data_IF_667022247196
#
_entry.id   IF_667022247196
#
_cell.length_a   1.000
_cell.length_b   1.000
_cell.length_c   1.000
_cell.angle_alpha   90.00
_cell.angle_beta   90.00
_cell.angle_gamma   90.00
#
_symmetry.space_group_name_H-M   'P 1'
#
loop_
_entity.id
_entity.type
_entity.pdbx_description
1 polymer ?
#
# COMPACT_ATOMS: atom_id res chain seq x y z
N UNK A 1 14.69 -14.79 -4.23
CA UNK A 1 13.43 -14.08 -3.41
C UNK A 1 12.68 -13.57 -4.70
N UNK A 2 11.43 -14.21 -4.72
CA UNK A 2 10.04 -13.95 -5.96
C UNK A 2 9.85 -12.80 -5.75
N UNK A 3 9.17 -12.11 -6.27
CA UNK A 3 8.63 -10.49 -6.79
C UNK A 3 7.96 -10.23 -5.84
N UNK A 4 7.38 -11.09 -5.08
CA UNK A 4 6.11 -10.81 -3.79
C UNK A 4 7.24 -10.18 -2.66
N UNK A 5 7.95 -11.29 -2.17
CA UNK A 5 8.89 -11.18 -0.96
C UNK A 5 9.71 -9.64 -1.22
N UNK A 6 10.05 -9.57 -2.60
CA UNK A 6 10.77 -8.20 -3.22
C UNK A 6 9.61 -7.26 -2.20
N UNK A 7 8.78 -6.78 -2.73
CA UNK A 7 7.89 -6.12 -2.62
C UNK A 7 7.28 -5.78 -1.24
N UNK A 8 7.02 -6.98 -0.56
CA UNK A 8 6.55 -6.83 1.02
C UNK A 8 8.21 -6.75 1.73
N UNK A 9 9.15 -7.07 1.57
CA UNK A 9 10.62 -6.11 1.70
C UNK A 9 10.72 -4.81 1.78
N UNK A 10 10.58 -4.70 0.67
CA UNK A 10 10.29 -3.05 0.27
C UNK A 10 9.94 -2.58 1.09
N UNK A 11 8.31 -2.51 1.12
CA UNK A 11 7.29 -2.03 1.75
C UNK A 11 7.39 -1.56 3.27
N UNK A 12 8.46 -2.72 3.88
CA UNK A 12 8.63 -2.97 5.13
C UNK A 12 9.86 -1.86 5.38
N UNK A 13 10.79 -1.93 4.61
CA UNK A 13 11.85 -0.87 4.68
C UNK A 13 11.54 0.35 4.34
N UNK A 14 10.26 1.02 3.65
CA UNK A 14 10.31 2.27 3.63
C UNK A 14 8.66 2.92 4.64
N UNK A 15 8.90 1.64 5.46
CA UNK A 15 7.87 1.76 6.88
C UNK A 15 6.63 2.27 6.83
N UNK A 16 6.40 1.33 5.62
CA UNK A 16 4.32 2.05 5.28
C UNK A 16 4.06 0.38 5.86
N UNK A 17 4.01 -0.91 6.02
CA UNK A 17 3.98 -2.15 6.23
C UNK A 17 4.52 -2.37 7.29
N UNK A 18 3.86 -3.15 7.88
CA UNK A 18 4.24 -3.65 9.29
C UNK A 18 5.11 -4.91 8.97
N UNK A 19 6.22 -5.17 10.03
CA UNK A 19 7.09 -6.47 9.97
C UNK A 19 6.08 -7.69 10.12
N UNK A 20 6.16 -8.94 9.64
CA UNK A 20 5.27 -9.78 9.82
C UNK A 20 5.73 -10.44 11.26
N UNK A 21 5.19 -11.01 12.18
CA UNK A 21 5.82 -11.49 13.28
C UNK A 21 5.99 -12.90 13.85
N UNK A 22 5.15 -13.60 12.26
CA UNK A 22 5.79 -15.07 11.58
C UNK A 22 6.32 -14.87 9.61
N UNK A 23 7.01 -16.09 10.06
CA UNK A 23 7.57 -16.35 8.08
C UNK A 23 5.85 -16.33 7.74
N UNK A 24 6.35 -15.55 6.53
CA UNK A 24 4.90 -15.39 5.66
C UNK A 24 5.15 -16.98 4.54
N UNK A 25 4.21 -17.42 4.78
CA UNK A 25 4.07 -18.71 3.52
C UNK A 25 3.57 -18.34 2.14
N UNK A 26 2.78 -17.02 1.91
CA UNK A 26 2.36 -16.97 0.94
C UNK A 26 2.21 -15.61 1.02
N UNK A 27 3.20 -15.09 0.16
CA UNK A 27 3.38 -13.59 -0.44
C UNK A 27 2.28 -12.76 -1.00
N UNK A 28 1.71 -13.69 -1.85
CA UNK A 28 0.91 -12.96 -2.63
C UNK A 28 -0.50 -12.40 -1.94
N UNK A 29 -0.93 -13.42 -0.95
CA UNK A 29 -1.80 -13.39 -0.55
C UNK A 29 -1.95 -12.56 0.76
N UNK A 30 -0.58 -12.74 1.32
CA UNK A 30 -0.64 -11.50 2.46
C UNK A 30 -0.56 -10.32 1.80
N UNK A 31 0.03 -9.51 0.50
CA UNK A 31 -0.04 -8.62 0.02
C UNK A 31 -0.96 -8.23 -0.08
N UNK A 32 -2.07 -8.91 -1.19
CA UNK A 32 -3.40 -8.76 -1.04
C UNK A 32 -4.48 -8.62 -0.17
N UNK A 33 -3.98 -9.20 0.37
CA UNK A 33 -4.55 -8.80 1.89
C UNK A 33 -4.65 -7.54 2.66
N UNK A 34 -3.02 -7.04 2.59
CA UNK A 34 -2.14 -5.67 3.51
C UNK A 34 -2.39 -4.74 2.74
N UNK A 35 -2.54 -4.86 1.48
CA UNK A 35 -3.30 -3.58 0.37
C UNK A 35 -4.64 -3.13 -0.02
N UNK A 36 -5.08 -4.37 0.44
CA UNK A 36 -7.25 -4.10 0.09
C UNK A 36 -7.33 -2.57 0.60
N UNK A 37 -7.25 -2.74 1.62
CA UNK A 37 -7.71 -1.29 2.21
C UNK A 37 -7.24 -0.33 1.45
N UNK A 38 -6.47 0.16 1.26
CA UNK A 38 -5.60 1.16 0.60
C UNK A 38 -5.05 1.97 1.23
N UNK A 39 -4.87 1.56 2.58
CA UNK A 39 -3.77 2.42 3.47
C UNK A 39 -2.29 2.75 3.42
N UNK A 40 -2.42 1.30 2.98
CA UNK A 40 -0.76 1.11 2.88
C UNK A 40 -0.14 1.56 1.81
N UNK A 41 -1.07 1.78 0.77
CA UNK A 41 -0.81 2.61 -0.75
C UNK A 41 -0.78 3.53 -0.40
N UNK A 42 -2.30 4.46 -0.30
CA UNK A 42 -1.77 5.94 0.89
C UNK A 42 -0.78 6.66 1.01
N UNK A 43 -0.13 5.69 2.03
CA UNK A 43 0.87 5.80 2.95
C UNK A 43 2.27 5.72 2.23
N UNK A 44 2.27 4.62 1.15
CA UNK A 44 3.54 4.21 0.02
C UNK A 44 3.86 5.14 -0.49
N UNK A 45 2.65 6.40 -1.70
CA UNK A 45 2.92 7.04 -2.24
C UNK A 45 3.06 8.48 -1.70
N UNK A 46 2.95 9.45 -0.59
CA UNK A 46 3.58 9.64 0.37
C UNK A 46 4.78 9.86 0.79
N UNK A 47 5.34 8.60 0.67
CA UNK A 47 6.75 8.03 0.98
C UNK A 47 7.62 8.41 0.00
N UNK A 48 7.13 7.85 -1.10
CA UNK A 48 7.12 8.11 -2.09
C UNK A 48 7.64 10.16 -2.65
N UNK A 49 6.58 10.29 -3.09
CA UNK A 49 6.81 11.75 -3.49
C UNK A 49 5.38 12.74 -2.64
N UNK A 50 5.99 13.07 -1.40
CA UNK A 50 5.40 14.03 -0.19
C UNK A 50 4.58 14.51 -0.68
N UNK A 51 3.32 14.83 -0.12
CA UNK A 51 1.61 14.94 -0.27
C UNK A 51 0.88 15.15 -1.72
N UNK A 52 1.26 13.46 -2.63
CA UNK A 52 0.36 13.39 -3.22
C UNK A 52 -1.25 12.81 -3.00
N UNK A 53 -1.10 12.42 -1.28
CA UNK A 53 -2.71 11.90 -1.16
C UNK A 53 -2.61 13.32 0.12
N UNK A 54 -3.65 13.80 0.47
CA UNK A 54 -3.87 15.18 1.52
C UNK A 54 -4.39 14.27 2.48
N UNK A 55 -5.58 13.70 1.94
CA UNK A 55 -6.75 13.36 2.89
C UNK A 55 -6.91 11.62 2.25
N UNK A 56 -6.89 10.48 3.35
CA UNK A 56 -7.49 8.98 3.74
C UNK A 56 -7.79 8.55 4.41
N UNK A 57 -8.66 8.00 3.84
CA UNK A 57 -9.44 7.01 5.62
C UNK A 57 -8.80 5.96 6.12
N UNK A 58 -7.76 6.49 7.09
CA UNK A 58 -6.88 5.64 7.92
C UNK A 58 -7.40 4.34 8.44
N UNK A 59 -9.09 4.23 9.03
CA UNK A 59 -9.54 3.28 9.48
C UNK A 59 -10.93 2.50 8.86
N UNK A 60 -10.28 2.24 8.03
CA UNK A 60 -11.70 2.08 6.63
C UNK A 60 -12.39 1.10 7.03
N UNK A 61 -13.72 1.66 7.09
CA UNK A 61 -14.80 0.45 7.96
C UNK A 61 -15.44 0.09 6.21
N UNK A 62 -15.95 0.87 5.91
CA UNK A 62 -16.92 0.30 4.36
C UNK A 62 -16.00 -0.03 3.04
N UNK A 63 -16.57 -0.32 2.26
CA UNK A 63 -15.94 -0.82 0.90
C UNK A 63 -15.78 0.40 0.24
N UNK A 64 -16.19 1.57 0.52
CA UNK A 64 -16.33 3.10 0.01
C UNK A 64 -14.69 3.36 0.06
N UNK A 65 -15.24 3.28 1.56
CA UNK A 65 -13.27 3.92 2.07
C UNK A 65 -12.39 3.05 1.31
N UNK A 66 -11.92 2.24 1.56
CA UNK A 66 -11.22 1.23 0.75
C UNK A 66 -11.08 1.57 -0.41
N UNK A 67 -12.23 1.75 -1.42
CA UNK A 67 -11.95 2.32 -2.80
C UNK A 67 -11.55 3.26 -2.63
N UNK A 68 -11.61 4.60 -1.85
CA UNK A 68 -11.87 5.26 -1.56
C UNK A 68 -9.94 5.90 -1.90
N UNK A 69 -9.64 5.33 -0.75
CA UNK A 69 -8.12 5.49 -0.70
C UNK A 69 -7.45 4.70 -1.86
N UNK A 70 -7.82 3.52 -2.27
CA UNK A 70 -7.14 3.03 -3.78
C UNK A 70 -7.21 4.31 -4.35
N UNK A 71 -8.10 5.00 -4.95
CA UNK A 71 -8.15 5.63 -6.09
C UNK A 71 -7.51 6.64 -5.81
N UNK A 72 -6.91 7.32 -4.38
CA UNK A 72 -6.20 8.27 -3.93
C UNK A 72 -5.27 8.11 -3.96
N UNK A 73 -4.67 6.75 -4.00
CA UNK A 73 -3.14 6.26 -4.44
C UNK A 73 -2.94 5.94 -5.84
N UNK A 74 -3.36 5.98 -6.92
CA UNK A 74 -3.99 5.88 -8.14
C UNK A 74 -3.92 7.39 -8.84
N UNK A 75 -4.22 8.19 -8.47
CA UNK A 75 -4.25 9.75 -8.76
C UNK A 75 -2.72 10.28 -8.41
N UNK A 76 -2.56 9.78 -7.42
CA UNK A 76 -0.54 10.29 -6.98
C UNK A 76 0.37 9.56 -7.97
N UNK A 77 0.10 8.11 -8.25
CA UNK A 77 0.96 7.05 -9.64
C UNK A 77 0.85 7.84 -10.79
N UNK A 78 -0.37 8.77 -11.48
CA UNK A 78 -0.53 9.48 -12.66
C UNK A 78 0.94 10.60 -12.90
N UNK A 79 1.05 11.08 -11.84
CA UNK A 79 2.54 11.92 -11.33
C UNK A 79 3.95 11.13 -12.17
N UNK A 80 3.90 9.64 -11.58
CA UNK A 80 5.18 9.34 -11.58
C UNK A 80 5.31 8.29 -13.13
N UNK A 81 3.74 8.10 -14.27
CA UNK A 81 4.22 7.84 -15.41
C UNK A 81 4.31 6.46 -15.30
N UNK A 82 3.90 5.59 -14.23
CA UNK A 82 3.88 4.53 -14.46
C UNK A 82 2.46 3.98 -15.63
N UNK A 83 2.98 2.74 -16.49
CA UNK A 83 2.15 2.25 -17.16
C UNK A 83 1.41 0.65 -16.99
#
# INVERSE_FOLDING_TARGET
>A
MNPEERVVTWLISLGVLESPKKTICDPEEFLKSSLKNGVVLCKLINRLLPGSVEKYCLEPQTEDDCINNINDFLKGCATLQVE
#
